data_IF_747615541294
#
_entry.id   IF_747615541294
#
_cell.length_a   1.000
_cell.length_b   1.000
_cell.length_c   1.000
_cell.angle_alpha   90.00
_cell.angle_beta   90.00
_cell.angle_gamma   90.00
#
_symmetry.space_group_name_H-M   'P 1'
#
loop_
_entity.id
_entity.type
_entity.pdbx_description
1 polymer ?
#
# COMPACT_ATOMS: atom_id res chain seq x y z
N UNK A 1 -44.05 31.82 27.87
CA UNK A 1 -44.37 32.71 28.54
C UNK A 1 -42.89 33.38 28.55
N UNK A 2 -43.14 35.32 27.68
CA UNK A 2 -42.42 35.99 27.80
C UNK A 2 -41.10 36.18 27.32
N UNK A 3 -40.72 36.47 25.93
CA UNK A 3 -40.46 37.39 25.56
C UNK A 3 -39.13 38.60 26.73
N UNK A 4 -37.67 38.95 25.88
CA UNK A 4 -37.11 40.17 26.00
C UNK A 4 -35.97 40.25 25.27
N UNK A 5 -35.50 40.98 24.56
CA UNK A 5 -36.00 42.46 23.78
C UNK A 5 -34.98 42.96 22.92
N UNK A 6 -34.76 43.48 21.88
CA UNK A 6 -33.76 43.85 21.26
C UNK A 6 -33.03 45.36 21.84
N UNK A 7 -32.13 45.75 21.63
CA UNK A 7 -31.40 47.53 21.23
C UNK A 7 -30.67 47.67 20.14
N UNK A 8 -31.26 48.60 19.54
CA UNK A 8 -30.60 49.66 18.10
C UNK A 8 -29.51 50.18 18.20
N UNK A 9 -28.75 50.13 17.49
CA UNK A 9 -27.61 51.37 16.71
C UNK A 9 -27.09 52.71 17.51
N UNK A 10 -26.55 53.39 16.46
CA UNK A 10 -26.02 53.59 15.00
C UNK A 10 -24.25 54.83 14.93
N UNK A 11 -23.95 54.15 13.68
CA UNK A 11 -23.45 55.45 13.03
C UNK A 11 -22.18 55.52 13.19
N UNK A 12 -21.33 55.74 12.04
CA UNK A 12 -20.51 57.05 11.82
C UNK A 12 -20.30 56.36 10.01
N UNK A 13 -20.21 57.15 9.13
CA UNK A 13 -19.43 57.17 7.46
C UNK A 13 -18.26 57.40 7.19
N UNK A 14 -17.31 57.27 6.82
CA UNK A 14 -15.98 58.57 6.14
C UNK A 14 -15.54 58.23 4.69
N UNK A 15 -16.17 58.88 3.53
CA UNK A 15 -15.59 59.46 2.57
C UNK A 15 -14.67 58.54 1.89
N UNK A 16 -15.33 58.83 0.45
CA UNK A 16 -14.77 58.39 -0.58
C UNK A 16 -13.79 60.02 -1.38
N UNK A 17 -12.80 59.69 -1.97
CA UNK A 17 -13.31 59.96 -3.63
C UNK A 17 -12.61 59.00 -4.38
N UNK A 18 -12.84 58.78 -5.59
CA UNK A 18 -13.18 59.13 -6.81
C UNK A 18 -12.13 59.54 -7.89
N UNK A 19 -11.95 59.04 -9.00
CA UNK A 19 -11.19 59.05 -10.43
C UNK A 19 -10.91 57.56 -10.61
N UNK A 20 -11.15 56.98 -11.90
CA UNK A 20 -12.13 57.89 -13.39
C UNK A 20 -11.82 56.74 -14.35
N UNK A 21 -12.77 56.59 -14.85
CA UNK A 21 -13.32 56.20 -16.46
C UNK A 21 -12.05 55.88 -17.44
N UNK A 22 -12.51 54.33 -17.85
CA UNK A 22 -11.99 54.75 -19.67
C UNK A 22 -11.96 52.79 -19.62
N UNK A 23 -13.32 52.11 -20.28
CA UNK A 23 -13.73 52.52 -21.62
C UNK A 23 -12.16 51.33 -22.84
N UNK A 24 -13.24 49.90 -22.46
CA UNK A 24 -12.57 49.31 -23.76
C UNK A 24 -13.04 50.24 -25.04
N UNK A 25 -11.99 49.93 -26.04
CA UNK A 25 -12.26 50.08 -27.50
C UNK A 25 -11.20 49.41 -28.60
N UNK A 26 -11.50 49.24 -29.51
CA UNK A 26 -11.56 48.00 -30.20
C UNK A 26 -10.09 48.49 -31.35
N UNK A 27 -9.81 47.31 -32.00
CA UNK A 27 -9.16 47.22 -33.05
C UNK A 27 -8.69 48.61 -33.87
N UNK A 28 -7.79 48.49 -34.74
CA UNK A 28 -6.98 48.54 -35.74
C UNK A 28 -5.30 48.56 -35.74
N UNK A 29 -5.35 47.31 -36.80
CA UNK A 29 -4.22 47.29 -37.44
C UNK A 29 -3.33 48.44 -37.61
N UNK A 30 -1.71 48.18 -38.42
CA UNK A 30 -0.73 48.70 -38.76
C UNK A 30 0.33 48.25 -38.31
N UNK A 31 1.28 47.60 -39.49
CA UNK A 31 2.78 47.14 -39.31
C UNK A 31 3.52 48.78 -39.39
N UNK A 32 4.59 49.21 -39.37
CA UNK A 32 5.84 48.54 -39.62
C UNK A 32 7.01 47.96 -38.75
N UNK A 33 8.05 47.57 -39.39
CA UNK A 33 9.05 46.87 -39.81
C UNK A 33 9.96 47.89 -38.99
N UNK A 34 11.25 47.66 -38.15
CA UNK A 34 12.36 48.31 -37.96
C UNK A 34 12.94 47.62 -37.10
N UNK A 35 14.10 46.84 -37.71
CA UNK A 35 14.89 46.36 -36.66
C UNK A 35 15.67 46.70 -35.55
N UNK A 36 15.73 45.78 -34.50
CA UNK A 36 16.75 46.15 -33.48
C UNK A 36 17.20 44.99 -32.85
N UNK A 37 18.26 44.69 -33.23
CA UNK A 37 19.22 43.66 -32.52
C UNK A 37 19.46 43.31 -31.01
N UNK A 38 19.06 42.39 -30.22
CA UNK A 38 19.11 42.07 -28.63
C UNK A 38 18.62 40.64 -28.80
N UNK A 39 19.98 40.00 -28.81
CA UNK A 39 20.40 39.29 -27.90
C UNK A 39 19.97 37.88 -26.65
N UNK A 40 20.21 36.87 -26.93
CA UNK A 40 20.65 36.15 -25.47
C UNK A 40 18.86 35.53 -24.74
N UNK A 41 19.06 33.72 -25.24
CA UNK A 41 18.42 33.50 -24.19
C UNK A 41 17.03 33.39 -23.70
N UNK A 42 15.95 32.31 -24.42
CA UNK A 42 15.13 31.78 -24.19
C UNK A 42 15.53 30.19 -23.69
N UNK A 43 15.52 29.93 -22.14
CA UNK A 43 15.53 29.17 -21.46
C UNK A 43 14.44 27.87 -21.71
N UNK A 44 14.55 26.95 -21.92
CA UNK A 44 13.54 25.64 -21.53
C UNK A 44 12.75 25.82 -20.45
N UNK A 45 11.32 26.38 -20.11
CA UNK A 45 10.84 26.12 -19.32
C UNK A 45 9.57 25.74 -19.43
N UNK A 46 9.84 23.96 -19.74
CA UNK A 46 8.24 23.61 -19.77
C UNK A 46 7.80 23.04 -18.45
N UNK A 47 6.91 23.58 -18.03
CA UNK A 47 6.38 24.07 -16.90
C UNK A 47 5.40 22.84 -17.26
N UNK A 48 5.45 21.07 -17.25
CA UNK A 48 4.71 20.23 -16.76
C UNK A 48 3.62 21.07 -15.78
N UNK A 49 2.62 22.05 -15.80
CA UNK A 49 0.75 22.26 -14.91
C UNK A 49 0.73 20.90 -14.88
N UNK A 50 0.62 20.14 -13.86
CA UNK A 50 -0.02 19.21 -13.58
C UNK A 50 -1.55 19.68 -13.40
N UNK A 51 -2.31 20.06 -14.38
CA UNK A 51 -3.53 20.45 -14.38
C UNK A 51 -4.17 19.48 -13.45
N UNK A 52 -4.55 19.38 -12.59
CA UNK A 52 -5.67 18.75 -11.77
C UNK A 52 -6.73 19.25 -12.28
N UNK A 53 -7.40 18.19 -13.44
CA UNK A 53 -8.15 18.22 -14.37
C UNK A 53 -8.92 17.48 -13.36
N UNK A 54 -9.82 17.80 -12.74
CA UNK A 54 -10.88 16.28 -12.01
C UNK A 54 -11.08 15.35 -13.00
N UNK A 55 -10.40 14.13 -13.42
CA UNK A 55 -11.21 13.49 -14.39
C UNK A 55 -12.35 12.32 -13.52
N UNK A 56 -13.12 12.42 -13.96
CA UNK A 56 -14.42 11.68 -13.92
C UNK A 56 -14.02 10.33 -13.63
N UNK A 57 -12.73 9.67 -13.79
CA UNK A 57 -12.61 8.27 -13.68
C UNK A 57 -11.20 7.97 -12.82
N UNK A 58 -11.00 6.96 -12.59
CA UNK A 58 -9.84 6.52 -11.56
C UNK A 58 -8.29 7.51 -11.63
N UNK A 59 -7.86 7.70 -10.05
CA UNK A 59 -6.66 8.10 -10.64
C UNK A 59 -5.50 6.91 -10.85
N UNK A 60 -4.05 8.23 -11.99
CA UNK A 60 -3.21 7.21 -12.40
C UNK A 60 -2.21 6.67 -11.47
N UNK A 61 -2.24 5.40 -11.02
CA UNK A 61 -1.93 4.46 -12.86
C UNK A 61 -2.89 3.91 -12.68
N UNK A 62 -4.32 3.74 -12.02
CA UNK A 62 -5.34 2.90 -11.76
C UNK A 62 -5.99 2.83 -13.29
N UNK A 63 -6.49 4.17 -13.89
CA UNK A 63 -6.84 4.19 -15.09
C UNK A 63 -6.75 3.61 -15.97
N UNK A 64 -5.80 2.31 -16.12
CA UNK A 64 -5.01 1.89 -16.92
C UNK A 64 -5.22 0.30 -16.60
N UNK A 65 -5.81 -0.25 -15.67
CA UNK A 65 -5.91 -1.05 -14.93
C UNK A 65 -6.69 -2.38 -15.87
N UNK A 66 -7.95 -1.73 -16.57
CA UNK A 66 -8.50 -2.85 -17.56
C UNK A 66 -7.91 -3.36 -19.17
N UNK A 67 -6.72 -2.79 -19.15
CA UNK A 67 -5.45 -3.30 -19.78
C UNK A 67 -4.66 -4.02 -19.36
N UNK A 68 -4.66 -3.77 -18.42
CA UNK A 68 -3.50 -4.38 -17.86
C UNK A 68 -3.48 -6.04 -17.19
N UNK A 69 -2.39 -6.54 -17.22
CA UNK A 69 -1.85 -7.85 -16.67
C UNK A 69 -2.00 -7.52 -15.14
N UNK A 70 -2.89 -8.45 -14.50
CA UNK A 70 -2.84 -8.04 -13.07
C UNK A 70 -3.20 -9.49 -12.23
N UNK A 71 -1.86 -9.47 -11.54
CA UNK A 71 -1.87 -10.47 -10.55
C UNK A 71 -1.79 -10.14 -9.16
N UNK A 72 -2.77 -11.19 -8.58
CA UNK A 72 -3.07 -10.95 -6.95
C UNK A 72 -2.17 -12.21 -5.79
N UNK A 73 -1.63 -11.57 -5.53
CA UNK A 73 -1.15 -12.31 -4.13
C UNK A 73 -1.50 -12.47 -2.80
N UNK A 74 -1.84 -13.29 -1.85
CA UNK A 74 -1.78 -14.07 -0.99
C UNK A 74 -0.90 -13.91 0.05
N UNK A 75 -0.58 -13.28 0.91
CA UNK A 75 0.54 -13.06 1.51
C UNK A 75 0.89 -13.45 2.80
N UNK A 76 1.57 -14.16 3.19
CA UNK A 76 2.30 -14.64 4.81
C UNK A 76 2.91 -13.32 5.79
N UNK A 77 2.32 -12.57 6.81
CA UNK A 77 2.57 -11.89 7.41
C UNK A 77 3.49 -11.75 8.44
N UNK A 78 3.40 -13.46 9.04
CA UNK A 78 4.59 -13.97 10.16
C UNK A 78 5.08 -15.24 9.43
N UNK A 79 6.41 -15.38 9.32
CA UNK A 79 7.19 -16.33 9.39
C UNK A 79 8.12 -16.22 10.78
N UNK A 80 8.03 -17.45 11.38
CA UNK A 80 8.63 -18.19 12.49
C UNK A 80 10.05 -17.98 12.13
N UNK A 81 11.58 -17.32 12.35
CA UNK A 81 12.44 -17.29 12.10
C UNK A 81 12.89 -18.55 11.46
N UNK A 82 13.73 -18.77 10.32
CA UNK A 82 14.12 -20.63 10.32
C UNK A 82 14.60 -20.83 11.35
N UNK A 83 14.58 -22.24 12.22
CA UNK A 83 14.75 -22.46 13.14
C UNK A 83 16.30 -23.62 12.22
N UNK A 84 17.31 -23.02 12.10
CA UNK A 84 18.37 -23.48 11.93
C UNK A 84 18.23 -25.03 11.78
N UNK A 85 18.18 -26.04 11.11
CA UNK A 85 18.30 -27.48 10.82
C UNK A 85 19.15 -27.70 11.82
N UNK A 86 18.29 -28.41 12.77
CA UNK A 86 19.62 -29.86 14.29
C UNK A 86 20.32 -29.84 12.68
N UNK A 87 21.36 -30.08 12.91
CA UNK A 87 21.96 -30.87 11.90
C UNK A 87 22.06 -32.87 12.02
N UNK A 88 21.40 -33.21 10.96
CA UNK A 88 21.14 -34.49 11.77
C UNK A 88 22.18 -35.17 12.21
N UNK A 89 22.08 -35.96 13.06
CA UNK A 89 23.43 -36.05 13.69
C UNK A 89 23.72 -35.96 15.57
N UNK A 90 22.67 -35.16 15.89
CA UNK A 90 22.93 -34.81 17.60
C UNK A 90 22.01 -35.76 18.66
N UNK A 91 21.73 -37.11 18.02
CA UNK A 91 20.50 -38.05 19.37
C UNK A 91 21.88 -38.86 19.83
N UNK A 92 22.08 -37.93 21.28
CA UNK A 92 22.18 -38.88 22.49
C UNK A 92 23.71 -39.59 22.72
N UNK A 93 24.65 -38.52 22.28
CA UNK A 93 25.86 -38.47 22.47
C UNK A 93 26.71 -37.54 23.11
N UNK A 94 27.29 -37.77 24.42
CA UNK A 94 28.10 -36.74 25.11
C UNK A 94 29.53 -36.67 24.36
N UNK A 95 28.96 -35.21 23.01
CA UNK A 95 30.01 -34.62 21.92
C UNK A 95 31.31 -34.69 22.92
N UNK A 96 32.40 -34.61 23.38
CA UNK A 96 33.27 -34.26 23.90
C UNK A 96 34.32 -33.03 23.59
N UNK A 97 34.04 -32.10 23.95
CA UNK A 97 34.40 -30.40 23.20
C UNK A 97 33.32 -29.96 23.40
N UNK A 98 32.48 -29.70 23.77
CA UNK A 98 31.43 -28.54 23.56
C UNK A 98 31.68 -27.10 24.72
N UNK A 99 31.52 -26.48 24.37
CA UNK A 99 31.52 -25.04 25.42
C UNK A 99 30.28 -25.34 26.34
N UNK A 100 30.68 -24.82 27.78
CA UNK A 100 29.67 -24.51 28.52
C UNK A 100 28.24 -23.90 28.03
N UNK A 101 28.36 -22.76 27.08
CA UNK A 101 27.26 -21.94 26.86
C UNK A 101 25.72 -22.96 25.82
N UNK A 102 26.72 -24.38 25.53
CA UNK A 102 25.68 -25.04 24.26
C UNK A 102 24.58 -25.76 25.25
N UNK A 103 25.43 -26.64 26.23
CA UNK A 103 24.74 -27.17 27.11
C UNK A 103 23.36 -26.38 28.10
N UNK A 104 23.84 -25.39 28.04
CA UNK A 104 22.90 -24.35 28.84
C UNK A 104 21.05 -24.36 27.85
N UNK A 105 21.82 -23.99 26.58
CA UNK A 105 20.57 -23.78 26.12
C UNK A 105 19.55 -25.06 25.81
N UNK A 106 20.53 -25.97 25.35
CA UNK A 106 20.13 -27.27 24.87
C UNK A 106 18.61 -27.81 26.07
N UNK A 107 19.48 -27.50 27.58
CA UNK A 107 18.58 -27.63 28.50
C UNK A 107 17.23 -26.65 28.47
N UNK A 108 17.29 -25.45 27.96
CA UNK A 108 16.36 -24.38 28.64
C UNK A 108 14.97 -24.99 27.45
N UNK A 109 15.48 -25.59 25.86
CA UNK A 109 14.99 -25.92 25.13
C UNK A 109 14.72 -27.44 25.40
N UNK A 110 14.96 -28.02 25.82
CA UNK A 110 14.22 -29.57 26.19
C UNK A 110 13.32 -29.07 27.20
N UNK A 111 12.93 -28.75 28.20
CA UNK A 111 11.95 -27.86 28.98
C UNK A 111 10.56 -27.50 28.52
N UNK A 112 11.10 -26.85 27.47
CA UNK A 112 9.67 -26.16 26.39
C UNK A 112 9.17 -27.12 25.24
N UNK A 113 9.83 -27.73 25.18
CA UNK A 113 9.02 -29.22 24.31
C UNK A 113 8.86 -29.51 24.92
N UNK A 114 8.89 -30.21 26.22
CA UNK A 114 8.23 -31.26 27.31
C UNK A 114 6.82 -30.75 27.76
N UNK A 115 6.72 -29.63 27.71
CA UNK A 115 5.17 -28.21 28.05
C UNK A 115 4.37 -28.92 27.00
N UNK A 116 4.70 -29.35 26.19
CA UNK A 116 3.88 -28.66 24.67
C UNK A 116 3.25 -30.35 24.40
N UNK A 117 3.96 -31.34 25.08
CA UNK A 117 4.11 -32.74 24.62
C UNK A 117 2.78 -33.44 25.62
N UNK A 118 1.49 -34.00 25.16
CA UNK A 118 0.92 -34.58 25.67
C UNK A 118 1.55 -36.08 26.25
N UNK A 119 0.98 -36.25 27.54
CA UNK A 119 1.92 -37.56 27.87
C UNK A 119 1.48 -38.50 27.30
N UNK A 120 1.87 -39.35 26.79
CA UNK A 120 1.39 -40.54 25.94
C UNK A 120 1.73 -41.21 24.67
N UNK A 121 2.16 -39.89 23.91
CA UNK A 121 2.70 -39.99 22.33
C UNK A 121 3.76 -40.20 22.30
N UNK A 122 4.76 -40.38 23.09
CA UNK A 122 6.31 -40.52 22.72
C UNK A 122 7.05 -42.07 22.36
N UNK A 123 6.79 -42.65 20.67
CA UNK A 123 7.03 -43.67 20.58
C UNK A 123 8.17 -44.29 21.15
N UNK A 124 8.51 -45.29 21.91
CA UNK A 124 9.77 -46.11 22.26
C UNK A 124 10.59 -45.97 21.37
N UNK A 125 11.40 -44.88 21.67
CA UNK A 125 12.92 -44.72 21.02
C UNK A 125 13.70 -43.67 19.99
N UNK A 126 12.47 -42.52 20.29
CA UNK A 126 12.88 -41.67 20.08
C UNK A 126 13.19 -40.31 21.30
N UNK A 127 14.61 -40.47 21.79
CA UNK A 127 15.57 -39.27 22.52
C UNK A 127 16.36 -38.46 21.15
N UNK A 128 14.92 -37.59 20.82
CA UNK A 128 15.84 -36.76 19.77
C UNK A 128 14.40 -36.28 18.95
N UNK A 129 14.14 -35.36 19.25
CA UNK A 129 12.92 -34.76 18.58
C UNK A 129 13.35 -34.15 17.12
N UNK A 130 12.86 -35.15 16.19
CA UNK A 130 13.58 -34.50 14.79
C UNK A 130 13.05 -32.79 14.43
N UNK A 131 13.60 -32.35 14.68
CA UNK A 131 14.19 -30.75 14.61
C UNK A 131 13.13 -30.90 12.96
N UNK A 132 11.99 -29.66 12.54
CA UNK A 132 11.20 -29.34 11.33
C UNK A 132 12.24 -29.03 10.50
N UNK A 133 12.52 -30.08 9.31
CA UNK A 133 13.14 -29.48 8.16
C UNK A 133 13.40 -28.02 7.86
N UNK A 134 14.17 -27.72 7.48
CA UNK A 134 14.63 -25.89 7.05
C UNK A 134 13.80 -26.04 6.15
N UNK A 135 12.03 -25.32 5.77
CA UNK A 135 11.65 -25.37 4.93
C UNK A 135 12.10 -24.33 3.33
N UNK A 136 12.00 -25.09 1.87
CA UNK A 136 12.50 -24.23 1.08
C UNK A 136 12.19 -23.25 0.94
N UNK A 137 13.59 -22.00 0.50
CA UNK A 137 13.25 -20.48 0.12
C UNK A 137 11.65 -20.56 -0.92
N UNK A 138 10.84 -20.02 -0.13
CA UNK A 138 9.52 -19.97 -0.61
C UNK A 138 9.32 -18.53 -1.74
N UNK A 139 9.10 -18.68 -2.97
CA UNK A 139 8.89 -17.32 -3.51
C UNK A 139 8.02 -16.24 -2.74
N UNK A 140 8.80 -14.90 -2.99
CA UNK A 140 8.04 -13.41 -1.94
C UNK A 140 7.61 -12.72 -3.31
N UNK A 141 6.72 -11.71 -2.37
CA UNK A 141 6.27 -10.92 -3.10
C UNK A 141 7.08 -9.45 -1.56
N UNK A 142 7.93 -8.72 -2.75
CA UNK A 142 8.35 -7.71 -1.44
C UNK A 142 8.74 -8.06 -0.27
N UNK A 143 8.81 -8.99 -0.24
CA UNK A 143 9.79 -9.86 1.14
C UNK A 143 8.69 -10.48 1.81
N UNK A 144 7.77 -10.56 1.36
CA UNK A 144 6.38 -11.24 2.20
C UNK A 144 6.22 -12.76 1.34
N UNK A 145 6.48 -13.69 2.46
CA UNK A 145 6.36 -14.89 1.58
C UNK A 145 4.87 -15.24 0.77
N UNK A 146 4.76 -15.41 -0.46
CA UNK A 146 3.33 -16.16 -1.19
C UNK A 146 3.11 -17.25 -0.84
N UNK A 147 1.41 -17.28 -0.32
CA UNK A 147 1.04 -18.34 0.07
C UNK A 147 0.16 -18.70 -1.00
N UNK A 148 -0.43 -18.06 -2.14
CA UNK A 148 -0.80 -18.25 -3.37
C UNK A 148 -1.27 -16.51 -4.50
N UNK A 149 -1.30 -17.30 -5.96
CA UNK A 149 -1.19 -16.32 -6.80
C UNK A 149 -2.15 -16.83 -8.07
N UNK A 150 -2.85 -15.88 -7.83
CA UNK A 150 -3.86 -15.53 -8.86
C UNK A 150 -3.69 -14.92 -10.10
N UNK A 151 -3.40 -14.90 -11.71
CA UNK A 151 -3.53 -14.37 -12.19
C UNK A 151 -5.14 -13.45 -12.67
N UNK A 152 -6.03 -12.15 -12.44
CA UNK A 152 -6.97 -11.50 -12.12
C UNK A 152 -7.72 -11.63 -14.17
N UNK A 153 -8.10 -12.02 -14.42
CA UNK A 153 -8.48 -11.71 -15.96
C UNK A 153 -10.15 -11.48 -15.95
N UNK A 154 -10.87 -11.03 -15.03
CA UNK A 154 -12.06 -10.48 -15.26
C UNK A 154 -12.08 -9.53 -15.35
N UNK A 155 -12.92 -8.71 -16.31
CA UNK A 155 -12.46 -7.52 -16.72
C UNK A 155 -12.93 -6.11 -15.66
N UNK A 156 -14.83 -6.79 -14.92
CA UNK A 156 -15.21 -6.19 -14.16
C UNK A 156 -14.38 -6.33 -13.00
N UNK A 157 -13.40 -7.15 -12.47
CA UNK A 157 -12.72 -6.96 -11.16
C UNK A 157 -11.59 -6.41 -11.41
N UNK A 158 -10.91 -6.21 -12.56
CA UNK A 158 -10.19 -4.93 -12.57
C UNK A 158 -10.91 -3.68 -12.61
N UNK A 159 -11.61 -3.70 -13.61
CA UNK A 159 -12.71 -2.08 -13.39
C UNK A 159 -13.06 -1.81 -11.64
N UNK A 160 -13.70 -2.81 -11.15
CA UNK A 160 -13.88 -2.64 -9.82
C UNK A 160 -12.47 -2.23 -8.58
N UNK A 161 -11.30 -3.00 -8.72
CA UNK A 161 -10.28 -2.49 -8.06
C UNK A 161 -9.74 -0.99 -8.55
N UNK A 162 -9.81 -0.85 -9.85
CA UNK A 162 -9.40 0.28 -10.39
C UNK A 162 -10.31 1.76 -10.04
N UNK A 163 -11.46 1.18 -9.68
CA UNK A 163 -12.63 2.05 -8.93
C UNK A 163 -12.00 2.60 -7.57
N UNK A 164 -12.02 1.20 -7.13
CA UNK A 164 -11.71 1.46 -5.21
C UNK A 164 -10.34 2.04 -5.29
N UNK A 165 -9.27 1.61 -6.11
CA UNK A 165 -7.79 2.06 -5.61
C UNK A 165 -7.57 3.40 -5.87
N UNK A 166 -8.47 4.09 -7.48
CA UNK A 166 -8.52 5.42 -7.59
C UNK A 166 -9.40 6.19 -7.49
N UNK A 167 -10.15 6.03 -6.52
CA UNK A 167 -11.20 6.41 -5.41
C UNK A 167 -10.67 7.59 -4.69
N UNK A 168 -10.04 9.06 -4.34
CA UNK A 168 -9.63 8.97 -2.85
C UNK A 168 -10.49 9.37 -2.24
N UNK A 169 -11.71 9.05 -2.08
CA UNK A 169 -12.56 8.76 -1.17
C UNK A 169 -12.70 7.72 -0.78
N UNK A 170 -12.26 7.06 -1.58
CA UNK A 170 -11.93 5.28 -0.27
C UNK A 170 -10.91 5.71 0.41
N UNK A 171 -9.86 6.69 0.62
CA UNK A 171 -9.20 6.69 1.46
C UNK A 171 -9.54 7.79 2.74
N UNK A 172 -8.36 7.65 3.57
CA UNK A 172 -8.86 8.64 4.70
C UNK A 172 -7.53 8.46 5.88
N UNK A 173 -6.99 9.77 6.80
CA UNK A 173 -5.85 9.74 7.39
C UNK A 173 -5.83 8.92 8.85
N UNK A 174 -6.85 8.21 8.57
CA UNK A 174 -7.07 7.06 9.77
C UNK A 174 -6.52 6.01 9.99
N UNK A 175 -5.03 5.37 9.81
CA UNK A 175 -4.56 3.70 9.54
C UNK A 175 -3.76 3.75 10.61
N UNK A 176 -3.28 2.24 11.21
CA UNK A 176 -2.38 2.05 12.06
C UNK A 176 -1.00 1.89 10.98
N UNK A 177 0.08 2.34 11.87
CA UNK A 177 1.30 1.92 11.53
C UNK A 177 1.65 0.85 11.49
N UNK A 178 1.38 -0.50 10.63
CA UNK A 178 2.24 -1.95 10.92
C UNK A 178 2.40 -2.14 9.39
N UNK A 179 3.60 -2.85 9.95
CA UNK A 179 4.37 -4.34 8.81
C UNK A 179 3.51 -5.29 8.06
N UNK A 180 2.07 -5.42 8.33
CA UNK A 180 1.42 -6.22 8.09
C UNK A 180 1.55 -6.44 6.15
N UNK A 181 0.92 -7.17 5.43
CA UNK A 181 0.54 -7.44 3.89
C UNK A 181 -0.29 -8.39 3.89
N UNK A 182 -0.97 -8.60 4.02
CA UNK A 182 -1.86 -9.76 3.72
C UNK A 182 -2.43 -10.20 2.20
N UNK A 183 -2.45 -9.35 0.96
CA UNK A 183 -2.51 -9.25 -0.04
C UNK A 183 -1.37 -8.25 -1.23
N UNK A 184 -1.26 -8.71 -1.76
CA UNK A 184 -0.28 -7.71 -3.12
C UNK A 184 -0.91 -8.44 -4.12
N UNK A 185 -0.54 -7.05 -4.93
CA UNK A 185 -1.38 -6.46 -6.56
C UNK A 185 -0.22 -6.39 -7.16
N UNK A 186 0.13 -6.46 -8.15
CA UNK A 186 0.86 -6.40 -9.06
C UNK A 186 -0.09 -6.23 -10.58
N UNK A 187 0.54 -5.14 -11.32
CA UNK A 187 -0.35 -5.11 -12.40
C UNK A 187 0.81 -4.35 -13.12
N UNK A 188 0.73 -4.62 -14.83
CA UNK A 188 1.53 -4.40 -15.62
C UNK A 188 0.70 -3.66 -17.07
N UNK A 189 0.99 -2.55 -16.99
CA UNK A 189 0.03 -1.70 -17.84
C UNK A 189 0.77 -1.66 -19.42
N UNK A 190 2.43 -2.00 -19.40
CA UNK A 190 2.94 -2.58 -20.53
C UNK A 190 4.15 -3.45 -20.29
N UNK A 191 4.71 -4.15 -21.44
CA UNK A 191 5.50 -4.98 -21.11
C UNK A 191 6.68 -4.49 -20.26
N UNK A 192 7.28 -4.77 -18.90
CA UNK A 192 8.58 -4.48 -18.65
C UNK A 192 8.43 -3.36 -17.53
N UNK A 193 7.05 -2.95 -17.36
CA UNK A 193 6.45 -2.00 -16.02
C UNK A 193 5.53 -2.50 -15.16
N UNK A 194 6.07 -2.68 -13.72
CA UNK A 194 5.14 -3.12 -13.02
C UNK A 194 4.58 -1.71 -12.11
N UNK A 195 3.20 -2.17 -11.60
CA UNK A 195 2.71 -1.20 -10.61
C UNK A 195 2.40 -1.95 -9.25
N UNK A 196 3.11 -2.00 -8.53
CA UNK A 196 2.95 -3.03 -7.25
C UNK A 196 2.63 -2.44 -6.13
N UNK A 197 1.66 -3.09 -5.75
CA UNK A 197 1.08 -2.48 -4.15
C UNK A 197 0.97 -3.48 -2.91
N UNK A 198 1.19 -2.85 -1.77
CA UNK A 198 0.57 -4.39 -0.64
C UNK A 198 -0.25 -3.10 -0.19
N UNK A 199 -1.58 -4.20 0.04
CA UNK A 199 -2.71 -4.42 0.80
C UNK A 199 -2.90 -4.88 2.27
N UNK A 200 -3.03 -3.85 3.47
CA UNK A 200 -3.09 -4.45 4.71
C UNK A 200 -4.21 -4.06 5.36
N UNK A 201 -5.51 -5.44 5.58
CA UNK A 201 -6.22 -5.74 6.32
C UNK A 201 -6.49 -5.68 7.75
N UNK A 202 -5.42 -5.39 8.67
CA UNK A 202 -5.15 -5.70 9.61
C UNK A 202 -4.87 -4.27 9.97
N UNK A 203 -4.10 -3.15 8.92
CA UNK A 203 -4.12 -2.00 9.59
C UNK A 203 -4.39 -0.79 8.48
N UNK A 204 -5.72 -1.77 7.63
CA UNK A 204 -6.25 -0.53 6.88
C UNK A 204 -5.65 -0.11 6.28
N UNK A 205 -4.56 -0.28 5.32
CA UNK A 205 -3.93 0.63 4.68
C UNK A 205 -3.03 0.23 3.24
N UNK A 206 -3.19 0.48 2.58
CA UNK A 206 -2.43 0.68 1.45
C UNK A 206 -0.68 1.12 1.26
N UNK A 207 0.17 -0.02 0.57
CA UNK A 207 1.37 0.98 0.23
C UNK A 207 1.84 0.17 -1.28
N UNK A 208 1.92 1.65 -1.94
CA UNK A 208 2.66 1.50 -2.97
C UNK A 208 4.19 1.46 -3.20
N UNK A 209 4.48 0.44 -3.83
CA UNK A 209 5.77 -0.40 -3.63
C UNK A 209 6.85 0.34 -5.21
N UNK A 210 6.04 0.02 -6.45
CA UNK A 210 7.03 0.87 -7.64
C UNK A 210 6.62 2.14 -7.90
N UNK A 211 5.51 2.64 -7.49
CA UNK A 211 4.77 4.26 -7.78
C UNK A 211 4.33 4.82 -6.98
N UNK A 212 4.52 5.85 -6.88
CA UNK A 212 3.93 7.21 -5.86
C UNK A 212 2.24 6.96 -5.93
N UNK A 213 2.03 6.66 -4.58
CA UNK A 213 0.74 6.54 -4.28
C UNK A 213 -0.42 8.22 -4.61
N UNK A 214 -1.32 7.63 -5.41
CA UNK A 214 -1.93 9.27 -5.99
C UNK A 214 -2.96 9.88 -5.02
N UNK A 215 -3.61 9.56 -4.07
CA UNK A 215 -4.05 9.90 -3.18
C UNK A 215 -3.33 10.90 -1.46
N UNK A 216 -4.17 11.61 -1.11
CA UNK A 216 -3.26 12.38 -0.08
C UNK A 216 -3.33 11.13 1.35
N UNK A 217 -3.79 10.27 1.11
CA UNK A 217 -3.63 9.54 2.03
C UNK A 217 -3.85 8.22 1.88
N UNK A 218 -3.66 7.55 2.46
CA UNK A 218 -3.30 5.94 2.40
C UNK A 218 -4.22 4.96 3.15
N UNK A 219 -5.17 5.11 4.17
CA UNK A 219 -5.88 4.74 5.35
C UNK A 219 -7.12 4.21 4.41
N UNK A 220 -7.48 2.75 4.41
CA UNK A 220 -8.81 2.41 3.74
C UNK A 220 -9.93 2.86 4.82
N UNK A 221 -11.09 3.38 3.80
CA UNK A 221 -12.25 3.38 4.86
C UNK A 221 -13.02 2.28 5.50
N UNK A 222 -13.81 1.72 6.20
CA UNK A 222 -14.34 0.80 6.23
C UNK A 222 -15.33 0.12 5.37
N UNK A 223 -15.97 0.66 3.93
CA UNK A 223 -16.49 0.41 3.07
C UNK A 223 -15.23 0.00 2.53
N UNK A 224 -14.19 0.85 1.95
CA UNK A 224 -13.36 0.35 1.32
C UNK A 224 -12.54 -1.31 1.36
N UNK A 225 -12.78 -1.45 2.63
CA UNK A 225 -12.22 -2.54 3.27
C UNK A 225 -12.84 -3.86 3.17
N UNK A 226 -13.95 -3.76 3.60
CA UNK A 226 -15.67 -4.35 2.86
C UNK A 226 -15.32 -4.75 1.69
N UNK A 227 -15.65 -3.52 0.55
CA UNK A 227 -15.58 -3.95 -0.82
C UNK A 227 -13.98 -4.54 -1.43
N UNK A 228 -12.43 -4.61 -1.29
CA UNK A 228 -11.65 -5.08 -1.05
C UNK A 228 -11.69 -6.73 -0.89
N UNK A 229 -12.68 -6.35 0.62
CA UNK A 229 -12.68 -8.50 1.04
C UNK A 229 -13.45 -9.16 0.24
N UNK A 230 -14.45 -8.34 -0.47
CA UNK A 230 -15.48 -8.94 -1.31
C UNK A 230 -14.41 -9.54 -3.00
N UNK A 231 -14.51 -7.98 -2.89
CA UNK A 231 -12.77 -9.11 -4.21
C UNK A 231 -12.20 -9.87 -3.83
N UNK A 232 -11.12 -10.06 -2.58
CA UNK A 232 -10.39 -11.22 -2.22
C UNK A 232 -11.49 -12.22 -2.50
N UNK A 233 -12.56 -12.48 -1.65
CA UNK A 233 -13.15 -13.45 -1.59
C UNK A 233 -13.81 -14.18 -3.64
N UNK A 234 -13.63 -13.42 -4.40
CA UNK A 234 -14.11 -13.23 -5.63
C UNK A 234 -12.84 -14.02 -6.39
N UNK A 235 -11.88 -13.76 -5.83
CA UNK A 235 -10.63 -14.11 -6.73
C UNK A 235 -9.92 -15.12 -5.68
N UNK A 236 -10.50 -15.35 -4.50
CA UNK A 236 -9.86 -16.67 -3.59
C UNK A 236 -11.21 -17.12 -2.98
N UNK A 237 -12.38 -17.81 -3.66
CA UNK A 237 -13.32 -18.50 -2.52
C UNK A 237 -13.19 -18.89 -1.49
N UNK A 238 -14.21 -19.23 -0.52
CA UNK A 238 -13.48 -19.80 0.44
C UNK A 238 -13.97 -21.21 0.38
N UNK A 239 -12.83 -22.45 0.72
CA UNK A 239 -13.54 -23.90 0.52
C UNK A 239 -12.77 -24.65 -0.91
N UNK A 240 -11.86 -23.42 -1.56
CA UNK A 240 -11.32 -24.15 -2.68
C UNK A 240 -10.12 -24.56 -2.18
#
# INVERSE_FOLDING_TARGET
>A
MSTNRATSGPSAASRRPTTGRSAADSSAKSLPAAARTTATLSALLVLVAAASGCSKGPAAPFDTLKGSNVTAFRLQNYELPPQQAATPGAAGGLIPGLPPEIQTWVQQGAQGLSQLLPPGLLPPGMVGGAAPAPQPDAPRFHGFRILSQTQVFDTNLQEELAEILGDPDSFHNRHSTCAYSEMGLSFSPQPGVTNDLLISFSCNQIVAQTFAWPHGSAGMKPETVKSLSEVVQKIWPPGT
#
